data_IF_849545971050
#
_entry.id   IF_849545971050
#
_cell.length_a   1.000
_cell.length_b   1.000
_cell.length_c   1.000
_cell.angle_alpha   90.00
_cell.angle_beta   90.00
_cell.angle_gamma   90.00
#
_symmetry.space_group_name_H-M   'P 1'
#
loop_
_entity.id
_entity.type
_entity.pdbx_description
1 polymer ?
#
# COMPACT_ATOMS: atom_id res chain seq x y z
N UNK A 1 47.45 -55.83 2.54
CA UNK A 1 45.81 -54.99 2.65
C UNK A 1 45.78 -53.66 3.29
N UNK A 2 45.71 -52.83 2.14
CA UNK A 2 45.51 -51.34 2.30
C UNK A 2 44.34 -51.30 1.46
N UNK A 3 43.43 -50.93 2.32
CA UNK A 3 42.09 -50.06 1.34
C UNK A 3 43.02 -48.71 1.33
N UNK A 4 42.90 -48.31 -0.46
CA UNK A 4 42.94 -46.77 -0.69
C UNK A 4 41.22 -46.73 -1.54
N UNK A 5 41.06 -45.24 0.22
CA UNK A 5 39.89 -44.89 0.29
C UNK A 5 40.43 -43.88 -0.77
N UNK A 6 39.18 -44.05 -2.11
CA UNK A 6 39.19 -43.47 -3.55
C UNK A 6 38.25 -41.45 -3.06
N UNK A 7 38.80 -40.85 -2.62
CA UNK A 7 38.23 -39.01 -1.94
C UNK A 7 38.14 -38.52 -2.87
N UNK A 8 37.87 -39.07 -4.38
CA UNK A 8 37.79 -38.52 -5.74
C UNK A 8 36.68 -38.40 -6.62
N UNK A 9 35.36 -38.64 -5.75
CA UNK A 9 34.00 -38.28 -6.80
C UNK A 9 33.43 -36.94 -6.18
N UNK A 10 33.83 -36.66 -5.22
CA UNK A 10 32.70 -35.54 -4.49
C UNK A 10 33.23 -33.87 -5.20
N UNK A 11 34.38 -34.01 -5.22
CA UNK A 11 34.86 -32.84 -5.72
C UNK A 11 34.46 -32.71 -7.56
N UNK A 12 34.33 -33.67 -8.09
CA UNK A 12 33.75 -33.88 -9.91
C UNK A 12 32.78 -33.22 -9.93
N UNK A 13 31.53 -33.69 -8.83
CA UNK A 13 30.26 -33.81 -9.13
C UNK A 13 29.62 -32.14 -8.65
N UNK A 14 30.61 -31.83 -7.45
CA UNK A 14 30.29 -30.24 -6.97
C UNK A 14 31.00 -29.39 -8.30
N UNK A 15 32.21 -29.88 -8.85
CA UNK A 15 32.57 -28.69 -9.88
C UNK A 15 31.42 -28.85 -11.61
N UNK A 16 30.43 -29.96 -11.53
CA UNK A 16 30.13 -30.02 -12.85
C UNK A 16 28.25 -29.65 -12.40
N UNK A 17 28.04 -29.77 -11.04
CA UNK A 17 27.15 -29.06 -10.75
C UNK A 17 27.01 -27.54 -10.93
N UNK A 18 28.15 -26.94 -10.57
CA UNK A 18 29.10 -25.83 -10.68
C UNK A 18 28.73 -24.60 -11.78
N UNK A 19 28.94 -25.74 -12.93
CA UNK A 19 29.36 -25.00 -13.97
C UNK A 19 27.72 -25.27 -14.85
N UNK A 20 27.08 -26.19 -14.73
CA UNK A 20 25.35 -26.44 -15.41
C UNK A 20 24.99 -24.84 -14.70
N UNK A 21 24.68 -24.49 -13.50
CA UNK A 21 24.01 -23.56 -13.05
C UNK A 21 24.59 -22.16 -13.49
N UNK A 22 25.83 -21.95 -14.16
CA UNK A 22 26.35 -20.86 -14.46
C UNK A 22 26.17 -19.92 -15.42
N UNK A 23 25.27 -21.17 -16.52
CA UNK A 23 24.89 -20.55 -18.22
C UNK A 23 23.60 -20.10 -18.00
N UNK A 24 22.49 -20.80 -17.03
CA UNK A 24 21.19 -20.60 -16.79
C UNK A 24 20.24 -18.93 -16.23
N UNK A 25 21.61 -18.88 -15.41
CA UNK A 25 21.24 -17.94 -14.33
C UNK A 25 21.75 -16.62 -15.22
N UNK A 26 22.36 -15.91 -15.88
CA UNK A 26 22.36 -14.88 -16.41
C UNK A 26 21.48 -13.98 -16.89
N UNK A 27 20.67 -14.88 -18.28
CA UNK A 27 19.56 -14.07 -18.76
C UNK A 27 18.47 -13.34 -17.92
N UNK A 28 18.49 -14.56 -16.73
CA UNK A 28 17.16 -14.23 -15.81
C UNK A 28 17.95 -13.13 -14.77
N UNK A 29 19.39 -12.81 -14.67
CA UNK A 29 19.88 -11.93 -13.59
C UNK A 29 19.66 -10.17 -14.46
N UNK A 30 19.94 -10.78 -16.06
CA UNK A 30 19.53 -9.37 -16.67
C UNK A 30 18.14 -8.81 -16.81
N UNK A 31 17.53 -9.76 -17.19
CA UNK A 31 15.94 -9.58 -17.04
C UNK A 31 15.25 -8.89 -16.13
N UNK A 32 15.69 -9.30 -14.66
CA UNK A 32 15.69 -9.29 -13.43
C UNK A 32 16.26 -7.90 -12.88
N UNK A 33 17.51 -7.40 -13.51
CA UNK A 33 18.29 -6.14 -13.57
C UNK A 33 17.41 -4.65 -14.36
N UNK A 34 17.06 -5.15 -15.57
CA UNK A 34 16.03 -5.00 -16.64
C UNK A 34 15.10 -4.22 -15.95
N UNK A 35 14.38 -4.74 -15.44
CA UNK A 35 13.27 -5.10 -14.58
C UNK A 35 13.17 -3.55 -13.41
N UNK A 36 14.34 -3.80 -12.62
CA UNK A 36 14.21 -3.31 -11.21
C UNK A 36 15.13 -2.17 -11.43
N UNK A 37 15.79 -1.87 -12.78
CA UNK A 37 16.21 -0.48 -13.22
C UNK A 37 15.40 -0.09 -13.67
N UNK A 38 13.74 0.01 -14.15
CA UNK A 38 13.11 0.91 -14.95
C UNK A 38 11.82 1.13 -13.89
N UNK A 39 11.66 -0.23 -12.51
CA UNK A 39 10.56 0.67 -11.50
C UNK A 39 11.36 1.80 -10.54
N UNK A 40 13.02 1.68 -10.06
CA UNK A 40 13.39 2.56 -9.51
C UNK A 40 13.17 3.92 -9.96
N UNK A 41 13.37 4.11 -11.58
CA UNK A 41 13.27 5.53 -12.18
C UNK A 41 11.77 5.68 -11.94
N UNK A 42 10.67 5.01 -12.81
CA UNK A 42 9.26 5.36 -12.61
C UNK A 42 8.81 5.59 -11.03
N UNK A 43 9.06 4.59 -10.30
CA UNK A 43 8.98 5.13 -8.93
C UNK A 43 9.14 6.29 -8.00
N UNK A 44 10.19 6.36 -8.65
CA UNK A 44 11.27 7.52 -7.97
C UNK A 44 10.64 9.23 -9.00
N UNK A 45 10.21 8.97 -10.26
CA UNK A 45 9.39 10.01 -10.58
C UNK A 45 8.17 10.10 -9.54
N UNK A 46 6.98 8.92 -9.29
CA UNK A 46 6.17 8.94 -8.59
C UNK A 46 6.44 9.58 -7.37
N UNK A 47 7.53 8.92 -6.49
CA UNK A 47 7.66 9.69 -5.62
C UNK A 47 8.04 11.20 -5.38
N UNK A 48 8.61 11.78 -6.18
CA UNK A 48 9.10 13.12 -6.52
C UNK A 48 7.46 13.83 -6.81
N UNK A 49 6.66 13.32 -7.63
CA UNK A 49 5.17 13.89 -7.79
C UNK A 49 4.63 14.21 -5.99
N UNK A 50 4.54 12.78 -5.33
CA UNK A 50 3.84 12.84 -4.25
C UNK A 50 4.36 13.91 -3.49
N UNK A 51 6.00 13.96 -2.77
CA UNK A 51 6.89 14.82 -2.44
C UNK A 51 5.96 16.11 -2.84
N UNK A 52 6.85 16.51 -4.23
CA UNK A 52 5.99 17.76 -4.41
C UNK A 52 5.09 18.36 -4.87
N UNK A 53 3.50 17.56 -4.88
CA UNK A 53 2.14 17.54 -4.31
C UNK A 53 2.19 17.84 -2.50
N UNK A 54 2.99 16.97 -1.62
CA UNK A 54 2.83 17.22 -0.26
C UNK A 54 2.85 18.36 0.42
N UNK A 55 4.32 19.06 -0.27
CA UNK A 55 4.65 20.17 -0.25
C UNK A 55 3.75 21.75 -0.31
N UNK A 56 3.59 21.54 -1.61
CA UNK A 56 2.67 22.58 -2.49
C UNK A 56 1.63 22.71 -2.21
N UNK A 57 0.83 21.65 -1.83
CA UNK A 57 -0.75 21.67 -1.06
C UNK A 57 -0.65 21.45 0.40
N UNK A 58 0.54 21.41 1.13
CA UNK A 58 0.71 21.39 2.52
C UNK A 58 -0.55 22.30 3.06
N UNK A 59 -0.98 23.17 2.87
CA UNK A 59 -1.72 24.20 3.68
C UNK A 59 -3.24 24.17 3.21
N UNK A 60 -3.67 23.47 1.80
CA UNK A 60 -4.81 23.27 1.38
C UNK A 60 -5.14 21.94 1.66
N UNK A 61 -4.43 20.79 2.29
CA UNK A 61 -4.72 19.32 2.26
C UNK A 61 -5.28 19.16 3.63
N UNK A 62 -6.17 18.25 3.59
CA UNK A 62 -6.94 17.85 4.90
C UNK A 62 -5.76 17.20 5.41
N UNK A 63 -6.21 16.59 7.45
CA UNK A 63 -4.87 15.86 7.85
C UNK A 63 -5.13 14.37 7.36
N UNK A 64 -6.04 14.01 7.08
CA UNK A 64 -6.61 12.65 6.79
C UNK A 64 -5.84 12.28 5.13
N UNK A 65 -6.22 13.02 4.19
CA UNK A 65 -5.13 13.09 2.81
C UNK A 65 -3.54 13.35 3.45
N UNK A 66 -3.31 14.36 3.99
CA UNK A 66 -1.69 14.20 3.96
C UNK A 66 -1.25 13.04 5.09
N UNK A 67 -2.10 12.67 5.74
CA UNK A 67 -1.60 11.12 6.07
C UNK A 67 -1.62 10.02 5.15
N UNK A 68 -2.53 9.70 4.41
CA UNK A 68 -2.76 9.01 3.09
C UNK A 68 -1.48 9.15 2.00
N UNK A 69 -1.18 10.68 1.63
CA UNK A 69 0.02 11.16 0.90
C UNK A 69 1.32 10.26 1.50
N UNK A 70 1.37 10.56 2.37
CA UNK A 70 2.57 10.17 3.89
C UNK A 70 2.76 8.64 3.85
N UNK A 71 1.83 7.68 3.50
CA UNK A 71 1.60 6.47 3.69
C UNK A 71 1.84 5.94 2.22
N UNK A 72 1.10 6.54 1.50
CA UNK A 72 1.62 6.13 0.13
C UNK A 72 2.76 6.24 -0.67
N UNK A 73 3.46 7.84 0.18
CA UNK A 73 5.35 8.09 0.06
C UNK A 73 6.14 7.08 0.97
N UNK A 74 5.57 6.18 1.48
CA UNK A 74 6.30 5.55 2.51
C UNK A 74 6.14 3.96 1.67
N UNK A 75 5.10 3.95 1.23
CA UNK A 75 4.89 2.66 0.32
C UNK A 75 5.72 2.59 -0.82
N UNK A 76 5.98 3.65 -1.61
CA UNK A 76 6.66 3.31 -2.71
C UNK A 76 8.16 3.80 -2.10
N UNK A 77 9.02 4.45 -1.22
CA UNK A 77 9.76 4.25 -0.69
C UNK A 77 10.48 3.28 -0.16
N UNK A 78 9.85 2.17 0.40
CA UNK A 78 10.07 0.81 0.88
C UNK A 78 10.17 0.19 -0.69
N UNK A 79 9.42 0.01 -1.20
CA UNK A 79 9.52 -0.63 -2.77
C UNK A 79 10.83 -0.25 -3.62
N UNK A 80 11.38 1.35 -3.56
CA UNK A 80 12.35 1.80 -4.35
C UNK A 80 13.51 1.16 -3.49
N UNK A 81 13.56 0.92 -2.21
CA UNK A 81 14.49 0.28 -1.09
C UNK A 81 14.96 -1.24 -1.71
N UNK A 82 13.69 -1.71 -1.83
CA UNK A 82 13.62 -2.89 -2.16
C UNK A 82 14.22 -3.03 -3.58
N UNK A 83 14.04 -2.62 -4.43
CA UNK A 83 14.45 -2.91 -5.84
C UNK A 83 15.95 -2.34 -5.91
N UNK A 84 16.56 -1.48 -4.83
CA UNK A 84 17.86 -1.34 -4.91
C UNK A 84 18.63 -2.10 -4.39
N UNK A 85 18.31 -2.90 -3.37
CA UNK A 85 18.74 -4.11 -3.03
C UNK A 85 18.61 -5.35 -3.85
N UNK A 86 17.93 -5.02 -4.82
CA UNK A 86 17.19 -6.54 -5.53
C UNK A 86 18.47 -6.46 -6.88
N UNK A 87 18.76 -4.79 -7.03
CA UNK A 87 19.71 -4.51 -8.11
C UNK A 87 21.17 -4.60 -8.05
N UNK A 88 21.51 -4.22 -6.65
CA UNK A 88 22.76 -4.69 -5.70
C UNK A 88 23.05 -6.24 -6.13
N UNK A 89 22.42 -7.14 -5.46
CA UNK A 89 22.09 -8.84 -5.44
C UNK A 89 22.52 -9.22 -7.23
N UNK A 90 21.67 -8.84 -8.03
CA UNK A 90 21.22 -9.51 -9.17
C UNK A 90 23.03 -9.07 -9.73
N UNK A 91 23.11 -7.49 -9.56
CA UNK A 91 24.50 -6.97 -10.23
C UNK A 91 25.51 -7.79 -9.91
N UNK A 92 25.70 -7.92 -8.24
CA UNK A 92 27.02 -8.77 -7.93
C UNK A 92 26.91 -9.96 -8.15
N UNK A 93 25.92 -10.74 -8.58
CA UNK A 93 25.81 -12.25 -8.91
C UNK A 93 25.96 -12.06 -10.26
N UNK A 94 25.64 -11.72 -11.55
CA UNK A 94 25.99 -11.21 -12.13
C UNK A 94 27.47 -10.98 -12.83
N UNK A 95 27.87 -10.12 -11.85
CA UNK A 95 29.54 -9.65 -12.02
C UNK A 95 30.48 -11.16 -11.22
N UNK A 96 30.15 -11.95 -10.91
CA UNK A 96 30.46 -13.11 -10.51
C UNK A 96 30.51 -14.40 -10.77
N UNK A 97 29.26 -14.39 -11.92
CA UNK A 97 29.18 -15.11 -12.70
C UNK A 97 30.18 -14.91 -13.93
N UNK A 98 30.26 -13.74 -14.58
CA UNK A 98 31.50 -13.39 -15.20
C UNK A 98 32.84 -13.11 -15.25
N UNK A 99 32.98 -13.46 -14.25
CA UNK A 99 34.36 -13.77 -13.72
C UNK A 99 34.94 -15.44 -13.25
N UNK A 100 35.67 -15.80 -13.47
CA UNK A 100 36.14 -17.56 -13.34
C UNK A 100 36.59 -17.31 -12.10
N UNK A 101 36.09 -17.34 -10.47
CA UNK A 101 35.94 -17.89 -9.26
C UNK A 101 37.20 -17.46 -9.07
N UNK A 102 37.91 -18.66 -9.41
CA UNK A 102 39.23 -18.97 -8.97
C UNK A 102 40.52 -17.92 -8.89
N UNK A 103 40.00 -16.74 -9.05
CA UNK A 103 40.96 -15.86 -8.98
C UNK A 103 41.09 -14.54 -8.18
N UNK A 104 39.30 -14.46 -7.44
CA UNK A 104 39.11 -13.82 -6.47
C UNK A 104 39.57 -14.00 -5.29
N UNK A 105 40.58 -12.78 -4.53
CA UNK A 105 40.98 -13.30 -3.38
C UNK A 105 40.13 -12.82 -2.28
N UNK A 106 38.76 -12.32 -2.64
CA UNK A 106 38.42 -11.88 -1.57
C UNK A 106 36.21 -12.61 -1.74
N UNK A 107 36.45 -13.84 -2.51
CA UNK A 107 35.55 -14.44 -2.76
C UNK A 107 34.36 -14.73 -1.20
N UNK A 108 34.67 -14.78 -0.48
CA UNK A 108 33.99 -14.80 0.69
C UNK A 108 33.30 -14.23 1.17
N UNK A 109 33.95 -12.69 0.64
CA UNK A 109 32.97 -11.01 1.35
C UNK A 109 31.76 -11.69 0.67
N UNK A 110 32.26 -10.93 -0.82
CA UNK A 110 31.32 -11.35 -1.81
C UNK A 110 29.87 -12.17 -1.29
N UNK A 111 30.58 -13.29 -1.02
CA UNK A 111 29.12 -14.38 -0.96
C UNK A 111 28.13 -13.49 0.20
N UNK A 112 29.13 -12.97 1.50
CA UNK A 112 28.21 -12.91 2.47
C UNK A 112 27.17 -11.00 2.02
N UNK A 113 27.42 -10.75 1.51
CA UNK A 113 26.99 -9.48 0.49
C UNK A 113 26.08 -9.54 0.28
N UNK A 114 26.04 -11.12 -0.73
CA UNK A 114 24.74 -11.18 -1.69
C UNK A 114 24.14 -11.95 -0.86
N UNK A 115 24.34 -12.56 -0.06
CA UNK A 115 23.57 -13.27 0.91
C UNK A 115 22.35 -12.06 2.23
N UNK A 116 23.27 -10.92 2.48
CA UNK A 116 22.90 -9.63 3.41
C UNK A 116 21.55 -9.27 2.18
N UNK A 117 22.08 -8.86 0.96
CA UNK A 117 21.37 -8.04 0.02
C UNK A 117 20.06 -8.60 -0.02
N UNK A 118 20.28 -10.14 -0.92
CA UNK A 118 19.02 -10.96 -0.74
C UNK A 118 17.95 -11.28 0.31
N UNK A 119 18.23 -11.20 1.90
CA UNK A 119 17.85 -11.27 2.80
C UNK A 119 16.72 -9.78 2.62
N UNK A 120 17.48 -8.80 2.49
CA UNK A 120 17.21 -7.54 2.85
C UNK A 120 16.03 -6.99 1.79
N UNK A 121 16.20 -7.56 0.10
CA UNK A 121 15.16 -7.40 -0.73
C UNK A 121 14.16 -7.96 -0.39
N UNK A 122 14.53 -9.38 -0.26
CA UNK A 122 12.87 -10.05 0.20
C UNK A 122 12.04 -9.52 1.51
N UNK A 123 12.53 -9.14 2.72
CA UNK A 123 12.18 -8.49 3.94
C UNK A 123 11.46 -7.03 3.53
N UNK A 124 12.31 -6.86 2.87
CA UNK A 124 11.50 -5.03 2.27
C UNK A 124 10.55 -5.41 1.14
N UNK A 125 10.67 -6.26 0.18
CA UNK A 125 9.72 -6.70 -0.43
C UNK A 125 8.35 -7.46 -0.11
N UNK A 126 8.32 -7.94 1.34
CA UNK A 126 7.00 -8.18 1.71
C UNK A 126 6.42 -7.16 2.72
N UNK A 127 7.56 -6.15 3.22
CA UNK A 127 7.32 -5.22 4.08
C UNK A 127 6.19 -4.35 3.39
N UNK A 128 6.17 -4.47 2.07
CA UNK A 128 5.45 -3.18 0.86
C UNK A 128 4.31 -3.86 1.00
N UNK A 129 3.86 -5.01 1.68
CA UNK A 129 2.12 -5.72 2.25
C UNK A 129 1.89 -5.09 3.13
N UNK A 130 2.81 -5.46 4.36
CA UNK A 130 2.56 -4.94 5.65
C UNK A 130 2.41 -3.41 5.35
N UNK A 131 3.09 -2.41 4.57
CA UNK A 131 2.18 -1.06 4.90
C UNK A 131 1.60 -0.80 3.80
N UNK A 132 0.99 -1.86 2.94
CA UNK A 132 -0.21 -1.93 2.08
C UNK A 132 -1.72 -2.24 3.30
N UNK A 133 -1.28 -3.18 4.09
CA UNK A 133 -2.33 -3.92 5.08
C UNK A 133 -2.46 -2.30 6.34
N UNK A 134 -1.81 -1.68 6.33
CA UNK A 134 -1.68 -0.41 7.43
C UNK A 134 -2.56 0.79 6.36
N UNK A 135 -2.46 0.67 5.07
CA UNK A 135 -3.14 1.93 3.99
C UNK A 135 -4.49 1.34 3.98
N UNK A 136 -4.89 -0.32 3.88
CA UNK A 136 -6.20 -0.62 3.92
C UNK A 136 -7.16 -0.55 5.46
N UNK A 137 -6.26 -0.83 6.44
CA UNK A 137 -6.64 -0.19 8.16
C UNK A 137 -7.29 1.28 8.07
N UNK A 138 -5.83 2.16 7.50
CA UNK A 138 -6.39 3.64 7.56
C UNK A 138 -7.76 4.13 6.83
N UNK A 139 -7.83 3.27 5.57
CA UNK A 139 -8.53 3.93 4.66
C UNK A 139 -9.93 3.51 5.12
N UNK A 140 -10.34 2.27 5.57
CA UNK A 140 -11.40 1.53 6.10
C UNK A 140 -11.65 2.72 7.91
N UNK A 141 -11.17 3.19 8.15
CA UNK A 141 -11.37 4.10 9.47
C UNK A 141 -11.75 5.20 8.92
N UNK A 142 -11.07 5.82 7.68
CA UNK A 142 -11.59 7.46 6.90
C UNK A 142 -12.65 7.09 6.53
N UNK A 143 -13.02 5.96 5.94
CA UNK A 143 -14.46 5.39 5.33
C UNK A 143 -15.38 5.00 6.37
N UNK A 144 -15.16 4.73 7.56
CA UNK A 144 -16.23 4.37 8.70
C UNK A 144 -16.41 5.56 9.42
N UNK A 145 -15.19 7.08 9.57
CA UNK A 145 -15.92 8.07 10.26
C UNK A 145 -16.16 9.00 9.03
N UNK A 146 -16.24 8.86 7.75
CA UNK A 146 -17.24 9.35 6.87
C UNK A 146 -18.46 8.85 6.77
N UNK A 147 -18.83 7.79 6.72
CA UNK A 147 -20.08 7.11 7.26
C UNK A 147 -21.06 7.78 8.58
N UNK A 148 -19.63 7.77 9.33
CA UNK A 148 -20.64 8.49 10.94
C UNK A 148 -20.91 9.44 11.10
N UNK A 149 -20.17 10.43 10.23
CA UNK A 149 -20.65 11.83 9.67
C UNK A 149 -21.25 11.90 8.72
N UNK A 150 -21.93 11.53 7.59
CA UNK A 150 -22.75 11.46 6.91
C UNK A 150 -24.68 10.39 7.91
N UNK A 151 -24.25 10.70 8.96
CA UNK A 151 -25.14 9.89 10.02
C UNK A 151 -26.06 8.50 9.05
N UNK A 152 -24.86 7.79 8.10
CA UNK A 152 -24.80 6.50 7.61
C UNK A 152 -24.75 5.33 8.42
N UNK A 153 -24.12 5.60 9.73
CA UNK A 153 -23.91 4.54 10.96
C UNK A 153 -24.95 4.75 12.29
N UNK A 154 -25.73 4.11 13.21
CA UNK A 154 -25.83 4.65 14.89
C UNK A 154 -24.69 5.13 15.39
N UNK A 155 -24.70 6.10 16.46
CA UNK A 155 -23.67 6.14 17.08
C UNK A 155 -23.35 5.44 17.91
N UNK A 156 -24.10 3.99 18.19
CA UNK A 156 -24.26 3.01 19.39
C UNK A 156 -23.40 1.86 18.80
N UNK A 157 -23.53 1.56 17.42
CA UNK A 157 -22.53 0.46 16.59
C UNK A 157 -21.53 0.97 15.93
N UNK A 158 -21.66 2.46 15.71
CA UNK A 158 -20.09 2.23 15.47
C UNK A 158 -18.52 2.41 16.11
N UNK A 159 -18.68 2.69 17.29
CA UNK A 159 -17.40 1.97 18.03
C UNK A 159 -17.52 0.73 18.17
N UNK A 160 -18.23 -0.42 18.01
CA UNK A 160 -17.79 -2.38 17.51
C UNK A 160 -17.34 -1.47 16.70
N UNK A 161 -17.74 -1.26 15.40
CA UNK A 161 -16.94 -1.64 14.34
C UNK A 161 -15.60 -0.91 14.44
N UNK A 162 -15.73 0.05 14.99
CA UNK A 162 -14.44 0.66 14.86
C UNK A 162 -13.18 -0.45 15.54
N UNK A 163 -13.90 -0.85 16.84
CA UNK A 163 -12.61 -1.26 17.41
C UNK A 163 -12.52 -3.07 16.73
N UNK A 164 -13.39 -3.35 16.24
CA UNK A 164 -13.71 -4.92 15.40
C UNK A 164 -12.20 -4.74 14.33
N UNK A 165 -12.33 -3.66 13.54
CA UNK A 165 -11.79 -3.49 12.73
C UNK A 165 -10.00 -3.29 12.44
N UNK A 166 -9.82 -2.36 13.90
CA UNK A 166 -8.51 -2.19 14.07
C UNK A 166 -8.21 -3.39 14.94
N UNK A 167 -8.60 -4.76 15.92
CA UNK A 167 -8.39 -5.20 15.82
C UNK A 167 -7.72 -6.25 14.68
N UNK A 168 -8.51 -6.35 13.91
CA UNK A 168 -8.52 -7.37 12.15
C UNK A 168 -7.02 -7.30 11.79
N UNK A 169 -7.12 -5.67 11.48
CA UNK A 169 -5.87 -4.87 11.18
C UNK A 169 -4.82 -4.80 11.87
N UNK A 170 -4.44 -5.45 13.41
CA UNK A 170 -3.38 -5.21 14.27
C UNK A 170 -2.87 -6.69 14.12
N UNK A 171 -3.98 -7.45 13.88
CA UNK A 171 -3.64 -9.13 14.19
C UNK A 171 -2.90 -9.53 12.44
N UNK A 172 -4.00 -9.25 11.83
CA UNK A 172 -3.17 -9.32 10.64
C UNK A 172 -1.42 -8.54 9.99
N UNK A 173 -1.78 -7.84 10.42
CA UNK A 173 -0.22 -6.99 10.57
C UNK A 173 0.71 -7.37 11.10
N UNK A 174 0.38 -7.79 12.35
CA UNK A 174 1.28 -9.00 13.15
C UNK A 174 1.61 -10.14 12.76
N UNK A 175 0.65 -10.98 12.48
CA UNK A 175 0.91 -12.30 11.76
C UNK A 175 1.57 -12.52 10.53
N UNK A 176 1.46 -11.42 9.76
CA UNK A 176 2.47 -10.53 8.53
C UNK A 176 3.70 -10.53 8.75
N UNK A 177 3.92 -9.54 9.97
CA UNK A 177 5.10 -9.34 10.48
C UNK A 177 6.19 -10.62 10.69
N UNK A 178 5.60 -11.45 11.89
CA UNK A 178 6.48 -12.69 11.81
C UNK A 178 6.60 -13.64 11.00
N UNK A 179 5.56 -13.95 9.85
CA UNK A 179 5.76 -14.23 8.65
C UNK A 179 7.04 -13.88 7.84
N UNK A 180 6.94 -12.54 7.92
CA UNK A 180 8.38 -11.79 7.41
C UNK A 180 9.35 -12.49 7.87
N UNK A 181 9.67 -12.06 9.31
CA UNK A 181 10.81 -12.64 9.94
C UNK A 181 11.04 -13.76 9.31
N UNK A 182 10.17 -15.00 10.37
CA UNK A 182 10.34 -15.92 9.74
C UNK A 182 10.83 -16.44 8.27
N UNK A 183 10.17 -15.95 6.99
CA UNK A 183 10.96 -16.28 6.27
C UNK A 183 12.03 -15.50 5.83
N UNK A 184 12.47 -14.45 6.25
CA UNK A 184 14.10 -14.14 5.81
C UNK A 184 14.89 -14.91 6.42
N UNK A 185 14.58 -15.38 7.86
CA UNK A 185 15.00 -16.55 8.56
C UNK A 185 15.55 -17.41 7.97
N UNK A 186 14.73 -18.17 7.56
CA UNK A 186 14.35 -19.40 6.92
C UNK A 186 15.59 -19.27 5.52
N UNK A 187 15.41 -18.06 4.69
CA UNK A 187 15.87 -17.15 3.55
C UNK A 187 17.39 -17.35 4.06
N UNK A 188 17.59 -16.80 4.74
CA UNK A 188 19.28 -16.95 5.10
C UNK A 188 19.83 -18.10 5.02
N UNK A 189 19.05 -18.79 6.25
CA UNK A 189 19.73 -20.24 6.56
C UNK A 189 20.14 -21.09 5.92
N UNK A 190 19.08 -20.94 4.22
CA UNK A 190 18.74 -21.92 3.36
C UNK A 190 20.03 -21.20 2.12
N UNK A 191 20.40 -19.98 1.78
CA UNK A 191 21.67 -19.26 1.55
C UNK A 191 23.12 -20.12 2.26
N UNK A 192 23.27 -20.14 3.52
CA UNK A 192 24.27 -20.40 4.35
C UNK A 192 24.80 -21.66 4.02
N UNK A 193 23.62 -22.37 3.86
CA UNK A 193 23.66 -23.68 3.67
C UNK A 193 23.70 -24.62 5.48
N UNK A 194 23.12 -23.94 5.85
CA UNK A 194 23.10 -24.55 7.37
C UNK A 194 21.58 -25.26 7.70
N UNK A 195 20.68 -24.70 6.59
CA UNK A 195 20.02 -25.80 6.27
C UNK A 195 19.41 -26.16 5.19
N UNK A 196 19.52 -27.80 5.09
CA UNK A 196 18.90 -28.78 3.91
C UNK A 196 17.43 -27.93 3.17
N UNK A 197 17.73 -27.74 1.10
CA UNK A 197 16.84 -27.46 1.00
C UNK A 197 15.28 -28.04 1.06
N UNK A 198 15.68 -29.46 0.86
CA UNK A 198 14.13 -30.64 1.48
C UNK A 198 13.73 -30.37 2.32
N UNK A 199 14.25 -29.88 3.30
CA UNK A 199 13.55 -29.35 4.50
C UNK A 199 13.14 -27.96 4.61
N UNK A 200 13.62 -26.93 4.02
CA UNK A 200 13.14 -25.96 4.18
C UNK A 200 11.87 -25.24 3.41
N UNK A 201 11.58 -26.38 2.14
CA UNK A 201 10.49 -26.07 1.38
C UNK A 201 9.06 -26.10 1.87
N UNK A 202 8.88 -27.09 2.73
CA UNK A 202 7.53 -27.80 3.63
C UNK A 202 7.33 -26.58 4.37
N UNK A 203 8.66 -25.64 5.10
CA UNK A 203 8.26 -24.47 6.05
C UNK A 203 7.74 -23.32 5.48
N UNK A 204 8.37 -23.00 3.90
CA UNK A 204 8.40 -21.96 2.91
C UNK A 204 6.63 -22.14 2.87
N UNK A 205 6.68 -23.77 2.31
CA UNK A 205 4.78 -23.70 2.00
C UNK A 205 3.85 -23.34 3.08
N UNK A 206 4.39 -24.02 4.24
CA UNK A 206 3.30 -23.61 5.21
C UNK A 206 3.71 -21.63 5.57
N UNK A 207 4.32 -20.84 5.57
CA UNK A 207 4.47 -19.40 5.58
C UNK A 207 3.84 -19.02 4.70
N UNK A 208 3.10 -19.45 3.54
CA UNK A 208 3.19 -19.09 2.31
C UNK A 208 1.68 -19.15 2.58
N UNK A 209 0.75 -20.33 3.20
CA UNK A 209 -0.23 -20.73 3.54
C UNK A 209 -1.16 -19.46 4.10
N UNK A 210 -0.08 -19.62 5.38
CA UNK A 210 -0.38 -18.23 6.57
C UNK A 210 -0.34 -16.96 6.12
N UNK A 211 0.43 -16.47 5.17
CA UNK A 211 0.47 -15.06 4.34
C UNK A 211 -0.51 -15.34 3.65
N UNK A 212 -1.12 -16.53 2.74
CA UNK A 212 -2.19 -15.86 1.83
C UNK A 212 -3.46 -16.36 3.14
N UNK A 213 -3.50 -16.81 3.37
CA UNK A 213 -4.79 -16.62 4.54
C UNK A 213 -5.04 -15.27 4.87
N UNK A 214 -3.87 -14.66 5.61
CA UNK A 214 -3.48 -13.16 6.06
C UNK A 214 -4.39 -12.16 5.37
N UNK A 215 -4.14 -12.27 3.80
CA UNK A 215 -4.00 -11.60 3.10
C UNK A 215 -5.32 -11.83 2.39
N UNK A 216 -6.19 -12.94 2.21
CA UNK A 216 -7.35 -13.22 1.60
C UNK A 216 -8.07 -12.47 2.65
N UNK A 217 -8.46 -12.80 4.36
CA UNK A 217 -8.85 -12.55 5.31
C UNK A 217 -9.36 -11.01 5.39
N UNK A 218 -7.98 -10.18 5.12
CA UNK A 218 -7.97 -8.69 4.92
C UNK A 218 -9.00 -7.64 3.84
N UNK A 219 -8.25 -8.56 2.28
CA UNK A 219 -9.21 -7.88 1.32
C UNK A 219 -10.36 -8.48 1.46
N UNK A 220 -11.04 -9.20 1.80
CA UNK A 220 -12.22 -9.91 1.69
C UNK A 220 -13.16 -8.94 3.37
N UNK A 221 -12.43 -8.71 4.71
CA UNK A 221 -12.64 -7.53 5.47
C UNK A 221 -13.21 -6.00 4.89
N UNK A 222 -12.09 -5.68 3.96
CA UNK A 222 -12.17 -4.69 3.62
C UNK A 222 -12.92 -4.37 2.27
N UNK A 223 -13.03 -5.77 1.46
CA UNK A 223 -14.05 -5.64 0.35
C UNK A 223 -15.69 -5.27 0.98
N UNK A 224 -15.84 -6.07 1.90
CA UNK A 224 -17.50 -5.90 2.96
C UNK A 224 -17.33 -5.14 3.63
N UNK A 225 -16.35 -4.27 4.16
CA UNK A 225 -17.16 -3.14 4.54
C UNK A 225 -16.81 -1.94 3.73
N UNK A 226 -16.58 -1.77 2.94
CA UNK A 226 -16.35 -0.62 1.92
C UNK A 226 -17.31 -1.21 0.96
N UNK A 227 -18.29 -2.40 0.80
CA UNK A 227 -19.31 -2.38 -0.01
C UNK A 227 -20.63 -2.27 0.85
N UNK A 228 -20.37 -2.36 1.81
CA UNK A 228 -21.43 -1.83 2.66
C UNK A 228 -21.51 -0.58 3.43
N UNK A 229 -20.33 0.42 3.31
CA UNK A 229 -20.27 1.81 3.25
C UNK A 229 -20.51 2.40 2.17
N UNK A 230 -19.84 2.29 0.77
CA UNK A 230 -20.82 2.66 -0.42
C UNK A 230 -22.39 2.28 -0.57
N UNK A 231 -22.93 1.57 -0.20
CA UNK A 231 -24.34 1.29 -0.20
C UNK A 231 -25.00 2.12 0.30
N UNK A 232 -24.53 2.43 1.94
CA UNK A 232 -25.25 3.42 2.92
C UNK A 232 -24.67 5.00 2.23
N UNK A 233 -23.91 5.39 1.74
CA UNK A 233 -23.81 6.21 1.14
C UNK A 233 -24.60 6.74 -0.03
N UNK A 234 -24.65 5.49 -1.20
CA UNK A 234 -25.68 6.03 -2.31
C UNK A 234 -26.88 5.76 -1.50
N UNK A 235 -27.35 5.48 -0.69
CA UNK A 235 -28.88 5.09 -0.51
C UNK A 235 -29.20 6.97 0.52
N UNK A 236 -28.15 7.62 0.90
CA UNK A 236 -28.63 8.57 2.11
C UNK A 236 -27.85 10.00 0.80
N UNK A 237 -27.13 9.84 -0.40
CA UNK A 237 -27.13 10.72 -1.12
C UNK A 237 -28.27 11.00 -2.24
N UNK A 238 -28.89 9.84 -2.31
CA UNK A 238 -30.06 9.96 -2.97
C UNK A 238 -31.50 10.67 -2.29
N UNK A 239 -31.33 10.47 -1.37
CA UNK A 239 -32.38 11.21 -0.43
C UNK A 239 -32.42 12.76 -0.15
N UNK A 240 -30.80 13.54 -0.34
CA UNK A 240 -30.26 14.93 -0.40
C UNK A 240 -30.10 15.48 -2.23
N UNK A 241 -30.34 14.56 -3.02
CA UNK A 241 -30.24 14.96 -4.25
C UNK A 241 -31.59 15.86 -5.28
N UNK A 242 -32.33 15.95 -3.99
CA UNK A 242 -33.34 16.65 -4.86
C UNK A 242 -32.90 18.63 -4.94
N UNK A 243 -32.07 18.78 -5.05
CA UNK A 243 -31.56 20.33 -5.11
C UNK A 243 -30.45 20.35 -6.51
N UNK A 244 -31.16 20.32 -7.74
CA UNK A 244 -30.35 20.63 -8.69
C UNK A 244 -29.26 20.84 -9.40
N UNK A 245 -28.32 21.51 -8.32
CA UNK A 245 -26.87 21.79 -8.95
C UNK A 245 -26.08 20.87 -9.54
N UNK A 246 -25.81 20.75 -10.28
CA UNK A 246 -24.90 19.86 -11.38
C UNK A 246 -23.35 20.11 -10.58
N UNK A 247 -23.51 19.39 -9.85
CA UNK A 247 -21.91 18.89 -8.86
C UNK A 247 -20.97 18.23 -10.17
N UNK A 248 -19.82 18.62 -10.46
CA UNK A 248 -19.10 17.43 -11.16
C UNK A 248 -18.27 16.73 -10.80
N UNK A 249 -19.00 15.54 -11.67
CA UNK A 249 -19.01 13.89 -11.04
C UNK A 249 -17.75 13.56 -10.02
N UNK A 250 -16.38 14.04 -10.67
CA UNK A 250 -15.11 13.54 -9.96
C UNK A 250 -14.87 14.13 -8.31
N UNK A 251 -15.99 15.57 -7.98
CA UNK A 251 -16.15 15.68 -6.60
C UNK A 251 -17.07 15.25 -5.94
N UNK A 252 -17.74 13.91 -6.27
CA UNK A 252 -18.76 13.07 -5.42
C UNK A 252 -17.70 12.70 -4.98
N UNK A 253 -18.07 12.78 -3.28
CA UNK A 253 -17.03 11.99 -1.92
C UNK A 253 -17.32 10.32 -2.72
N UNK A 254 -18.68 9.70 -2.73
CA UNK A 254 -18.80 8.19 -3.29
C UNK A 254 -17.84 8.51 -4.81
N UNK A 255 -17.42 8.74 -5.91
CA UNK A 255 -16.88 8.58 -6.90
C UNK A 255 -15.03 8.33 -6.07
N UNK A 256 -14.35 9.14 -5.78
CA UNK A 256 -13.32 9.24 -4.55
C UNK A 256 -13.03 8.16 -3.93
N UNK A 257 -14.28 7.36 -3.11
CA UNK A 257 -14.04 6.21 -2.31
C UNK A 257 -14.49 5.01 -3.08
N UNK A 258 -14.89 5.33 -4.52
CA UNK A 258 -15.17 3.84 -5.38
C UNK A 258 -13.77 3.62 -5.82
N UNK A 259 -13.41 4.89 -6.64
CA UNK A 259 -11.54 4.65 -7.21
C UNK A 259 -11.02 4.28 -6.30
N UNK A 260 -10.73 4.83 -5.09
CA UNK A 260 -9.61 4.54 -4.48
C UNK A 260 -9.55 3.18 -3.96
N UNK A 261 -11.28 2.63 -3.09
CA UNK A 261 -10.90 1.24 -3.21
C UNK A 261 -11.32 -0.20 -4.26
N UNK A 262 -11.29 0.46 -5.63
CA UNK A 262 -10.61 -0.40 -7.03
C UNK A 262 -9.18 -0.27 -6.82
N UNK A 263 -8.63 1.04 -6.86
CA UNK A 263 -7.27 0.94 -6.64
C UNK A 263 -6.62 0.05 -6.03
N UNK A 264 -6.92 0.65 -4.85
CA UNK A 264 -6.58 -0.86 -3.61
C UNK A 264 -6.73 -2.52 -3.85
N UNK A 265 -8.44 -2.84 -4.28
CA UNK A 265 -8.57 -3.83 -4.67
C UNK A 265 -7.38 -4.64 -5.99
N UNK A 266 -6.85 -4.11 -6.99
CA UNK A 266 -6.35 -4.11 -7.69
C UNK A 266 -5.26 -4.16 -7.10
N UNK A 267 -4.41 -3.47 -7.15
CA UNK A 267 -2.83 -3.24 -6.18
C UNK A 267 -2.56 -4.86 -5.21
N UNK A 268 -3.70 -4.69 -4.23
CA UNK A 268 -3.74 -6.24 -3.19
C UNK A 268 -3.61 -7.18 -4.39
N UNK A 269 -4.81 -7.83 -5.29
CA UNK A 269 -4.80 -8.72 -5.73
C UNK A 269 -3.80 -9.00 -6.70
N UNK A 270 -2.77 -7.59 -7.16
CA UNK A 270 -1.75 -8.33 -8.17
C UNK A 270 -0.53 -8.75 -7.51
N UNK A 271 -0.35 -8.48 -6.08
CA UNK A 271 0.68 -8.56 -4.88
C UNK A 271 0.56 -9.73 -4.67
N UNK A 272 -0.82 -10.60 -4.31
CA UNK A 272 -1.54 -11.59 -4.05
C UNK A 272 -0.55 -12.67 -4.96
N UNK A 273 -1.14 -12.34 -6.53
CA UNK A 273 -0.72 -12.90 -7.62
C UNK A 273 0.85 -13.40 -7.60
N UNK A 274 1.46 -11.92 -7.66
CA UNK A 274 3.17 -11.81 -7.53
C UNK A 274 3.54 -12.58 -6.04
N UNK A 275 3.20 -12.58 -5.02
CA UNK A 275 3.52 -13.66 -3.93
C UNK A 275 3.92 -15.20 -4.54
N UNK A 276 2.42 -15.80 -5.00
CA UNK A 276 2.22 -17.11 -5.55
C UNK A 276 3.12 -17.17 -6.09
N UNK A 277 3.51 -16.26 -7.39
CA UNK A 277 4.44 -17.02 -8.94
C UNK A 277 5.65 -16.44 -8.24
N UNK A 278 5.98 -15.46 -7.24
CA UNK A 278 7.48 -15.44 -6.64
C UNK A 278 7.96 -16.98 -5.91
N UNK A 279 6.69 -17.65 -4.70
CA UNK A 279 7.07 -18.58 -4.55
C UNK A 279 7.09 -19.89 -5.52
N UNK A 280 6.34 -20.19 -6.41
CA UNK A 280 6.24 -20.94 -7.76
C UNK A 280 7.55 -20.87 -8.30
N UNK A 281 7.98 -19.98 -8.24
CA UNK A 281 9.21 -19.29 -9.68
C UNK A 281 10.63 -20.12 -8.13
N UNK A 282 10.82 -19.38 -7.07
CA UNK A 282 12.04 -19.69 -6.43
C UNK A 282 11.87 -21.22 -6.36
N UNK A 283 10.91 -22.05 -6.48
CA UNK A 283 10.57 -23.49 -6.32
C UNK A 283 10.49 -24.78 -7.61
N UNK A 284 9.82 -24.18 -8.28
CA UNK A 284 10.32 -25.02 -9.32
C UNK A 284 10.57 -24.15 -11.25
N UNK A 285 10.70 -23.10 -10.86
CA UNK A 285 11.22 -22.58 -12.65
C UNK A 285 11.36 -20.86 -12.07
N UNK A 286 13.06 -21.30 -12.07
CA UNK A 286 13.43 -19.74 -11.92
C UNK A 286 13.57 -18.40 -12.42
N UNK A 287 13.14 -19.35 -14.27
CA UNK A 287 13.33 -17.84 -15.08
C UNK A 287 11.74 -17.41 -14.57
N UNK A 288 10.97 -17.38 -14.42
CA UNK A 288 9.32 -16.74 -14.33
C UNK A 288 9.81 -15.71 -13.32
N UNK A 289 11.01 -15.51 -12.46
CA UNK A 289 11.07 -14.33 -11.37
C UNK A 289 11.25 -13.18 -11.90
N UNK A 290 10.66 -13.12 -13.53
CA UNK A 290 10.42 -11.36 -14.12
C UNK A 290 8.85 -10.84 -13.53
N UNK A 291 8.19 -11.81 -13.60
CA UNK A 291 6.58 -11.79 -13.66
C UNK A 291 6.35 -11.33 -11.94
N UNK A 292 6.83 -11.78 -11.26
CA UNK A 292 6.42 -11.84 -9.61
C UNK A 292 7.07 -10.07 -9.29
N UNK A 293 8.01 -10.36 -9.90
CA UNK A 293 9.10 -8.35 -9.74
C UNK A 293 7.96 -7.65 -10.53
N UNK A 294 7.92 -7.63 -11.56
CA UNK A 294 6.64 -7.00 -12.55
C UNK A 294 5.81 -6.51 -12.09
N UNK A 295 4.79 -7.75 -11.66
CA UNK A 295 3.50 -7.72 -11.22
C UNK A 295 3.64 -6.94 -9.43
N UNK A 296 4.25 -7.12 -8.76
CA UNK A 296 4.88 -6.66 -7.76
C UNK A 296 4.58 -5.21 -7.56
N UNK A 297 5.47 -4.83 -8.60
CA UNK A 297 5.84 -3.36 -8.76
C UNK A 297 4.86 -1.91 -9.44
N UNK A 298 3.89 -3.24 -10.15
CA UNK A 298 2.88 -3.06 -11.09
C UNK A 298 1.74 -2.05 -10.15
N UNK A 299 1.12 -3.22 -9.57
CA UNK A 299 0.11 -3.22 -8.10
C UNK A 299 0.66 -1.75 -7.49
N UNK A 300 1.96 -1.42 -7.14
CA UNK A 300 2.51 -0.31 -6.16
C UNK A 300 2.11 0.90 -7.18
N UNK A 301 2.18 0.83 -8.05
CA UNK A 301 2.53 2.01 -9.63
C UNK A 301 0.88 2.27 -9.73
N UNK A 302 0.32 1.03 -9.63
CA UNK A 302 -1.53 1.33 -9.73
C UNK A 302 -1.96 1.79 -8.84
N UNK A 303 -1.76 1.52 -7.32
CA UNK A 303 -2.44 1.82 -6.65
C UNK A 303 -2.05 3.72 -6.51
N UNK A 304 -0.14 3.99 -6.29
CA UNK A 304 -0.07 5.56 -6.29
C UNK A 304 -0.72 6.14 -6.73
N UNK A 305 -1.13 6.06 -8.26
CA UNK A 305 -1.46 6.69 -9.56
C UNK A 305 -2.99 7.42 -9.02
N UNK A 306 -3.80 5.96 -8.39
CA UNK A 306 -4.85 6.36 -8.27
C UNK A 306 -4.85 7.52 -6.77
N UNK A 307 -4.36 7.24 -6.09
CA UNK A 307 -4.28 8.24 -4.88
C UNK A 307 -3.93 10.07 -5.62
N UNK A 308 -2.73 9.61 -6.55
CA UNK A 308 -2.36 10.88 -6.50
C UNK A 308 -4.08 11.50 -7.44
N UNK A 309 -4.09 10.73 -8.76
CA UNK A 309 -5.61 11.06 -9.02
C UNK A 309 -6.79 11.50 -8.74
N UNK A 310 -7.14 11.01 -7.43
CA UNK A 310 -8.20 10.99 -6.80
C UNK A 310 -7.76 12.29 -5.72
N UNK A 311 -7.00 12.77 -5.47
CA UNK A 311 -6.61 13.71 -4.69
C UNK A 311 -5.60 15.13 -5.49
N UNK A 312 -6.12 14.82 -6.65
CA UNK A 312 -5.35 16.07 -7.75
C UNK A 312 -5.71 17.35 -7.29
N UNK A 313 -5.30 18.77 -6.65
CA UNK A 313 -6.10 19.94 -6.63
C UNK A 313 -6.50 20.26 -7.77
N UNK A 314 -6.08 19.70 -9.25
CA UNK A 314 -6.46 20.70 -10.30
C UNK A 314 -7.62 19.72 -10.97
N UNK A 315 -8.18 19.21 -10.07
CA UNK A 315 -10.43 18.81 -10.01
C UNK A 315 -10.74 19.67 -8.98
N UNK A 316 -10.46 20.44 -8.43
CA UNK A 316 -10.80 20.95 -7.52
C UNK A 316 -11.45 22.32 -7.70
N UNK A 317 -10.03 22.91 -8.37
CA UNK A 317 -10.16 24.24 -8.57
C UNK A 317 -10.84 24.56 -9.85
N UNK A 318 -10.76 23.40 -11.31
CA UNK A 318 -11.59 23.78 -12.01
C UNK A 318 -13.07 23.84 -11.90
N UNK A 319 -13.36 22.80 -10.96
CA UNK A 319 -14.74 23.15 -10.33
C UNK A 319 -15.21 24.23 -9.34
N UNK A 320 -14.57 25.03 -8.56
CA UNK A 320 -14.38 26.04 -8.18
C UNK A 320 -14.68 27.08 -9.15
N UNK A 321 -13.73 27.22 -9.97
CA UNK A 321 -13.89 28.44 -11.31
C UNK A 321 -15.16 27.75 -12.06
N UNK A 322 -15.39 26.87 -12.44
CA UNK A 322 -16.76 26.54 -12.81
C UNK A 322 -18.23 27.32 -12.27
N UNK A 323 -18.21 27.12 -10.77
CA UNK A 323 -19.05 26.82 -10.15
C UNK A 323 -19.20 28.84 -9.92
N UNK A 324 -18.22 29.44 -9.80
CA UNK A 324 -17.99 31.30 -9.97
C UNK A 324 -18.91 31.65 -11.36
N UNK A 325 -17.72 30.71 -12.54
CA UNK A 325 -18.72 31.51 -13.90
C UNK A 325 -20.42 31.15 -14.08
N UNK A 326 -20.57 29.98 -13.07
CA UNK A 326 -22.35 29.48 -13.60
C UNK A 326 -23.21 30.96 -12.36
N UNK A 327 -22.39 31.14 -11.50
CA UNK A 327 -23.09 31.87 -10.40
C UNK A 327 -23.33 33.70 -10.97
N UNK A 328 -22.16 33.50 -12.01
CA UNK A 328 -22.15 34.82 -12.63
C UNK A 328 -22.94 34.89 -13.61
N UNK A 329 -23.01 33.98 -14.51
CA UNK A 329 -23.93 33.83 -15.77
C UNK A 329 -25.09 34.03 -15.23
N UNK A 330 -25.56 33.72 -14.11
CA UNK A 330 -27.02 33.51 -13.54
C UNK A 330 -27.23 34.40 -12.96
N UNK A 331 -26.35 35.52 -12.08
CA UNK A 331 -27.00 36.46 -11.31
C UNK A 331 -26.87 37.85 -12.14
N UNK A 332 -26.82 37.71 -13.45
CA UNK A 332 -26.73 38.52 -14.23
C UNK A 332 -28.03 38.80 -14.99
N UNK A 333 -29.03 38.41 -14.13
CA UNK A 333 -30.62 38.59 -15.14
C UNK A 333 -31.95 39.15 -14.00
N UNK A 334 -31.35 39.69 -12.99
CA UNK A 334 -32.46 40.34 -12.35
C UNK A 334 -32.35 41.85 -13.28
N UNK A 335 -33.05 42.03 -13.67
CA UNK A 335 -33.59 43.03 -14.05
C UNK A 335 -33.54 44.93 -13.12
N UNK A 336 -33.66 45.60 -13.28
CA UNK A 336 -34.07 46.75 -12.46
C UNK A 336 -34.79 46.93 -11.41
N UNK A 337 -35.08 46.38 -10.48
CA UNK A 337 -36.01 46.36 -8.81
C UNK A 337 -36.19 48.37 -9.44
N UNK A 338 -37.09 48.98 -9.76
CA UNK A 338 -37.68 49.86 -9.54
C UNK A 338 -38.29 50.15 -7.78
N UNK A 339 -37.52 51.10 -7.21
CA UNK A 339 -38.11 51.48 -5.81
C UNK A 339 -39.04 50.79 -5.26
N UNK A 340 -38.62 50.78 -3.99
CA UNK A 340 -39.51 51.62 -3.03
C UNK A 340 -39.15 52.11 -1.13
N UNK A 341 -39.06 53.16 -1.25
CA UNK A 341 -38.67 53.91 -0.04
C UNK A 341 -39.35 53.57 1.08
N UNK A 342 -38.62 52.95 2.33
CA UNK A 342 -38.59 53.32 3.66
C UNK A 342 -38.19 52.89 4.61
N UNK A 343 -37.52 53.96 5.50
CA UNK A 343 -37.39 54.18 6.75
C UNK A 343 -36.47 53.00 7.40
N UNK A 344 -34.93 53.17 8.21
CA UNK A 344 -34.55 53.37 9.43
C UNK A 344 -34.83 53.23 10.37
N UNK A 345 -34.13 52.91 11.89
CA UNK A 345 -33.97 51.52 12.45
C UNK A 345 -34.42 51.20 13.98
N UNK A 346 -34.79 49.95 14.22
CA UNK A 346 -35.26 49.33 15.52
C UNK A 346 -34.39 48.61 16.33
N UNK A 347 -33.60 49.57 17.12
CA UNK A 347 -31.99 49.02 18.15
C UNK A 347 -33.46 47.71 19.28
N UNK A 348 -32.99 46.32 19.44
CA UNK A 348 -33.96 45.56 19.91
C UNK A 348 -32.33 44.62 20.38
N UNK A 349 -32.34 45.61 21.61
CA UNK A 349 -30.72 45.04 23.13
C UNK A 349 -32.00 43.71 23.21
N UNK A 350 -31.30 42.48 23.52
CA UNK A 350 -31.88 41.26 24.46
C UNK A 350 -30.58 40.91 25.49
N UNK A 351 -30.53 41.76 26.57
CA UNK A 351 -29.36 41.33 27.65
C UNK A 351 -30.80 40.55 28.37
N UNK A 352 -30.14 39.78 28.87
CA UNK A 352 -30.71 39.18 30.60
C UNK A 352 -31.77 38.02 30.17
N UNK A 353 -31.07 37.11 31.04
CA UNK A 353 -32.10 35.71 31.55
C UNK A 353 -31.60 34.70 30.72
N UNK A 354 -31.05 33.34 31.29
CA UNK A 354 -30.86 33.17 32.70
C UNK A 354 -29.56 32.32 33.49
N UNK A 355 -28.73 32.76 34.00
CA UNK A 355 -27.98 32.10 35.34
C UNK A 355 -29.44 31.53 36.28
N UNK A 356 -29.33 30.07 36.23
CA UNK A 356 -30.12 29.32 37.19
C UNK A 356 -30.60 27.92 36.67
N UNK A 357 -29.01 27.31 37.23
CA UNK A 357 -29.28 25.36 37.40
C UNK A 357 -27.71 25.51 38.08
N UNK A 358 -27.15 25.80 38.99
CA UNK A 358 -26.45 24.98 39.95
C UNK A 358 -27.34 24.29 40.87
N UNK A 359 -26.56 22.71 40.77
CA UNK A 359 -26.38 22.00 41.83
C UNK A 359 -27.93 20.99 42.47
N UNK A 360 -28.12 20.24 42.09
CA UNK A 360 -28.86 18.88 42.99
C UNK A 360 -28.57 17.09 42.12
N UNK A 361 -27.70 16.43 42.57
CA UNK A 361 -28.18 15.46 43.77
C UNK A 361 -26.81 15.00 43.53
N UNK A 362 -25.49 14.67 44.78
CA UNK A 362 -25.94 13.98 46.00
C UNK A 362 -26.07 12.15 45.60
N UNK A 363 -24.94 11.50 45.59
CA UNK A 363 -24.66 9.91 46.10
C UNK A 363 -25.31 8.91 46.10
N UNK A 364 -24.63 8.55 45.36
CA UNK A 364 -25.07 6.34 45.77
C UNK A 364 -23.62 6.22 46.23
N UNK A 365 -23.48 5.65 47.49
CA UNK A 365 -22.49 4.64 47.80
C UNK A 365 -23.13 3.48 47.79
N UNK A 366 -22.55 2.47 47.21
CA UNK A 366 -21.76 1.12 47.93
C UNK A 366 -21.03 0.91 47.26
#
# INVERSE_FOLDING_TARGET
>A
MTESYNFLPITLFQTINATQGKISEAPENISSLSNSAFYVIVLSILLGVLIGYAIKLRDEMKRKQKILFLLTGLLVGVDIVALCFRIVYNGTSLYMNGRKWIVLPNLLDFRIVLWVFAVLENAFSFATIMTITIIIGFLQDMFLTTAAAARAISRKVYPYIKWSLFTVNMVTGGTLGLVIVLNAILNLLVKMTLLNKALAVPFQIVLLCFYFIANVINLVTFTVVSTRLLHVVNKTSSHVSTTKEKVPFMNRPFTKIVGLMSGMILSAFLQIVAAIIGFLTSTFASHLHMLDYFLHSLGIVIFSVFVLLLYSPLWNEKCEKEAEDHVRKTGTKKGPIQHQDKKEPGTFNIQSMNNSEKQEEVSTKV
#
